data_IF_287132112555
#
_entry.id   IF_287132112555
#
_cell.length_a   1.000
_cell.length_b   1.000
_cell.length_c   1.000
_cell.angle_alpha   90.00
_cell.angle_beta   90.00
_cell.angle_gamma   90.00
#
_symmetry.space_group_name_H-M   'P 1'
#
loop_
_entity.id
_entity.type
_entity.pdbx_description
1 polymer ?
#
# COMPACT_ATOMS: atom_id res chain seq x y z
N UNK A 1 9.52 -27.34 -62.82
CA UNK A 1 10.33 -26.83 -62.03
C UNK A 1 9.89 -25.61 -60.83
N UNK A 2 9.48 -26.31 -59.71
CA UNK A 2 9.22 -25.30 -58.40
C UNK A 2 10.04 -24.54 -57.87
N UNK A 3 10.06 -23.56 -57.49
CA UNK A 3 11.35 -22.52 -56.94
C UNK A 3 10.83 -22.95 -55.58
N UNK A 4 11.88 -23.55 -54.54
CA UNK A 4 11.92 -23.96 -53.26
C UNK A 4 11.76 -22.67 -52.27
N UNK A 5 10.86 -22.39 -51.71
CA UNK A 5 10.64 -21.59 -50.39
C UNK A 5 11.53 -21.57 -49.50
N UNK A 6 13.05 -20.87 -49.29
CA UNK A 6 13.70 -20.94 -48.17
C UNK A 6 13.14 -20.73 -46.50
N UNK A 7 12.53 -21.82 -46.46
CA UNK A 7 11.89 -21.38 -44.81
C UNK A 7 12.89 -21.04 -43.91
N UNK A 8 12.77 -20.05 -43.50
CA UNK A 8 14.07 -19.93 -42.22
C UNK A 8 13.90 -21.02 -41.20
N UNK A 9 15.29 -21.63 -40.82
CA UNK A 9 15.31 -22.74 -39.83
C UNK A 9 14.24 -22.12 -38.46
N UNK A 10 14.22 -23.16 -38.13
CA UNK A 10 13.28 -23.45 -36.60
C UNK A 10 14.68 -22.83 -35.59
N UNK A 11 14.48 -21.68 -34.62
CA UNK A 11 15.07 -21.57 -33.68
C UNK A 11 14.62 -22.56 -32.43
N UNK A 12 15.67 -22.88 -31.74
CA UNK A 12 15.42 -23.78 -30.67
C UNK A 12 16.03 -22.87 -28.93
N UNK A 13 15.60 -22.23 -28.68
CA UNK A 13 16.35 -21.77 -27.78
C UNK A 13 16.48 -22.17 -26.25
N UNK A 14 17.56 -22.32 -26.02
CA UNK A 14 17.78 -23.27 -24.69
C UNK A 14 18.16 -22.44 -23.57
N UNK A 15 18.43 -22.78 -22.11
CA UNK A 15 19.45 -22.10 -20.98
C UNK A 15 20.55 -22.64 -21.30
N UNK A 16 21.51 -21.70 -21.37
CA UNK A 16 23.07 -22.70 -21.47
C UNK A 16 23.38 -23.57 -20.15
N UNK A 17 23.46 -24.43 -19.90
CA UNK A 17 24.07 -25.36 -18.98
C UNK A 17 25.28 -26.11 -19.08
N UNK A 18 25.33 -27.14 -18.02
CA UNK A 18 26.38 -27.84 -18.87
C UNK A 18 26.40 -28.83 -19.46
N UNK A 19 25.14 -29.28 -19.58
CA UNK A 19 24.47 -30.31 -21.01
C UNK A 19 24.10 -30.04 -21.61
N UNK A 20 24.42 -28.85 -22.09
CA UNK A 20 24.01 -27.88 -23.51
C UNK A 20 24.71 -28.63 -24.76
N UNK A 21 26.02 -29.43 -24.80
CA UNK A 21 26.08 -30.08 -25.95
C UNK A 21 25.48 -31.42 -26.18
N UNK A 22 24.96 -32.41 -25.08
CA UNK A 22 24.37 -33.31 -24.94
C UNK A 22 23.03 -32.56 -25.70
N UNK A 23 22.24 -31.65 -25.28
CA UNK A 23 21.29 -31.61 -25.86
C UNK A 23 21.18 -31.10 -26.94
N UNK A 24 21.97 -30.24 -27.85
CA UNK A 24 22.43 -30.39 -28.85
C UNK A 24 22.63 -31.58 -29.49
N UNK A 25 23.23 -32.91 -29.29
CA UNK A 25 23.75 -33.78 -29.72
C UNK A 25 22.89 -34.83 -30.11
N UNK A 26 21.22 -34.75 -28.96
CA UNK A 26 20.23 -35.49 -28.82
C UNK A 26 19.30 -34.77 -30.24
N UNK A 27 19.36 -33.62 -30.43
CA UNK A 27 18.34 -32.91 -31.11
C UNK A 27 18.60 -33.20 -32.85
N UNK A 28 20.16 -33.05 -32.64
CA UNK A 28 20.87 -33.19 -33.84
C UNK A 28 20.51 -35.01 -34.73
N UNK A 29 20.71 -35.86 -33.55
CA UNK A 29 20.95 -37.21 -33.70
C UNK A 29 19.19 -37.57 -33.98
N UNK A 30 18.23 -37.04 -33.68
CA UNK A 30 17.09 -37.66 -33.31
C UNK A 30 16.10 -37.22 -34.46
N UNK A 31 16.51 -35.58 -35.24
CA UNK A 31 15.63 -34.57 -35.95
C UNK A 31 14.92 -35.16 -36.93
N UNK A 32 15.16 -36.32 -37.60
CA UNK A 32 14.63 -37.60 -38.05
C UNK A 32 13.24 -37.70 -37.81
N UNK A 33 13.01 -38.28 -36.70
CA UNK A 33 11.88 -38.05 -35.85
C UNK A 33 11.00 -37.51 -36.10
N UNK A 34 11.04 -36.34 -36.21
CA UNK A 34 10.11 -35.20 -36.55
C UNK A 34 10.11 -34.87 -37.89
N UNK A 35 10.61 -35.24 -38.53
CA UNK A 35 11.03 -35.34 -40.13
C UNK A 35 9.60 -36.66 -41.16
N UNK A 36 9.74 -37.57 -40.01
CA UNK A 36 8.56 -38.89 -40.38
C UNK A 36 7.27 -38.60 -40.89
N UNK A 37 6.67 -37.68 -40.02
CA UNK A 37 5.06 -36.90 -39.89
C UNK A 37 5.26 -35.82 -41.09
N UNK A 38 4.24 -35.82 -42.16
CA UNK A 38 4.03 -34.47 -42.86
C UNK A 38 4.23 -33.21 -42.12
N UNK A 39 3.04 -33.22 -41.50
CA UNK A 39 2.93 -31.95 -41.40
C UNK A 39 3.58 -30.76 -40.69
N UNK A 40 4.39 -31.67 -39.51
CA UNK A 40 5.65 -31.82 -38.83
C UNK A 40 6.86 -31.04 -39.63
N UNK A 41 7.05 -32.02 -41.05
CA UNK A 41 8.59 -31.51 -41.52
C UNK A 41 7.69 -30.53 -42.22
N UNK A 42 6.43 -30.45 -42.78
CA UNK A 42 6.30 -29.30 -43.07
C UNK A 42 6.58 -27.56 -42.30
N UNK A 43 6.18 -27.60 -41.01
CA UNK A 43 6.37 -27.09 -40.11
C UNK A 43 7.62 -26.89 -39.81
N UNK A 44 8.53 -27.74 -39.29
CA UNK A 44 9.83 -27.30 -38.80
C UNK A 44 10.96 -27.39 -39.32
N UNK A 45 11.01 -27.96 -40.38
CA UNK A 45 11.65 -28.21 -41.89
C UNK A 45 13.09 -28.88 -41.31
N UNK A 46 14.11 -28.89 -42.58
CA UNK A 46 14.92 -29.87 -42.14
C UNK A 46 16.04 -30.12 -40.63
N UNK A 47 16.80 -28.90 -40.22
CA UNK A 47 17.61 -28.68 -39.02
C UNK A 47 17.18 -27.64 -37.96
N UNK A 48 17.36 -27.09 -36.61
CA UNK A 48 16.81 -26.33 -36.17
C UNK A 48 18.33 -25.75 -36.06
N UNK A 49 17.71 -24.43 -35.79
CA UNK A 49 19.13 -23.28 -35.17
C UNK A 49 18.96 -23.60 -33.89
N UNK A 50 19.86 -23.96 -33.23
CA UNK A 50 20.21 -24.34 -31.48
C UNK A 50 20.84 -23.29 -31.34
N UNK A 51 20.40 -22.42 -30.51
CA UNK A 51 21.13 -21.77 -29.34
C UNK A 51 20.46 -21.58 -27.68
N UNK A 52 21.56 -21.03 -27.69
CA UNK A 52 21.60 -20.56 -26.04
C UNK A 52 21.60 -19.75 -25.09
N UNK A 53 21.06 -18.88 -24.56
CA UNK A 53 20.68 -17.97 -23.62
C UNK A 53 21.87 -18.59 -22.54
N UNK A 54 22.38 -16.99 -21.79
CA UNK A 54 22.96 -17.27 -20.09
C UNK A 54 21.96 -17.44 -19.00
N UNK A 55 22.37 -18.68 -18.54
CA UNK A 55 21.59 -19.05 -17.28
C UNK A 55 21.54 -17.63 -16.63
N UNK A 56 20.41 -17.61 -15.72
CA UNK A 56 20.02 -16.96 -14.66
C UNK A 56 21.25 -16.76 -13.50
N UNK A 57 22.01 -16.26 -13.13
CA UNK A 57 22.96 -15.61 -11.89
C UNK A 57 22.25 -15.31 -10.97
N UNK A 58 23.49 -15.38 -9.78
CA UNK A 58 23.20 -14.88 -8.66
C UNK A 58 22.39 -13.16 -8.52
N UNK A 59 22.93 -12.60 -9.20
CA UNK A 59 22.73 -11.44 -9.39
C UNK A 59 21.57 -11.72 -9.71
N UNK A 60 21.26 -11.97 -11.19
CA UNK A 60 19.55 -11.98 -11.71
C UNK A 60 18.54 -12.99 -10.77
N UNK A 61 18.94 -13.30 -10.14
CA UNK A 61 17.82 -13.76 -9.03
C UNK A 61 17.69 -13.05 -7.85
N UNK A 62 18.87 -12.37 -7.23
CA UNK A 62 19.12 -11.67 -6.37
C UNK A 62 18.58 -10.01 -6.07
N UNK A 63 18.95 -9.33 -7.30
CA UNK A 63 18.95 -7.99 -7.87
C UNK A 63 17.23 -7.38 -6.84
N UNK A 64 16.13 -7.83 -7.49
CA UNK A 64 15.24 -7.07 -6.49
C UNK A 64 15.29 -7.30 -5.18
N UNK A 65 16.33 -6.65 -4.41
CA UNK A 65 15.69 -6.71 -2.98
C UNK A 65 14.58 -5.77 -2.72
N UNK A 66 13.67 -6.52 -1.69
CA UNK A 66 12.39 -5.46 -1.27
C UNK A 66 12.80 -4.41 -0.65
N UNK A 67 13.80 -3.64 -0.29
CA UNK A 67 14.34 -2.57 0.07
C UNK A 67 13.97 -1.20 -0.83
N UNK A 68 13.19 -0.70 -1.04
CA UNK A 68 12.88 0.39 -1.85
C UNK A 68 13.66 1.11 -1.18
N UNK A 69 14.85 2.25 -2.18
CA UNK A 69 15.24 2.80 -1.97
C UNK A 69 14.18 4.24 -2.02
N UNK A 70 14.05 5.22 -1.37
CA UNK A 70 13.06 6.35 -1.69
C UNK A 70 13.33 6.74 -2.87
N UNK A 71 12.35 6.37 -3.93
CA UNK A 71 12.40 6.84 -5.19
C UNK A 71 13.16 8.25 -5.31
N UNK A 72 13.91 8.85 -6.16
CA UNK A 72 14.30 9.45 -6.21
C UNK A 72 13.72 10.69 -6.76
N UNK A 73 13.24 11.50 -5.77
CA UNK A 73 12.46 12.72 -6.29
C UNK A 73 12.70 13.73 -7.51
N UNK A 74 12.11 13.01 -8.77
CA UNK A 74 12.12 13.86 -9.82
C UNK A 74 10.81 14.83 -10.49
N UNK A 75 11.42 15.81 -10.68
CA UNK A 75 10.45 17.05 -10.91
C UNK A 75 9.23 16.74 -10.90
N UNK A 76 8.40 15.52 -11.34
CA UNK A 76 7.23 14.57 -11.53
C UNK A 76 6.79 14.04 -10.61
N UNK A 77 7.13 14.16 -9.47
CA UNK A 77 7.25 13.53 -8.28
C UNK A 77 6.65 14.46 -7.07
N UNK A 78 5.20 13.96 -6.90
CA UNK A 78 4.04 14.89 -6.68
C UNK A 78 4.32 15.29 -5.08
N UNK A 79 4.92 16.18 -4.72
CA UNK A 79 5.62 16.48 -3.56
C UNK A 79 4.67 16.80 -2.58
N UNK A 80 2.68 16.93 -2.85
CA UNK A 80 2.10 17.15 -2.24
C UNK A 80 2.14 16.37 -0.35
N UNK A 81 2.22 16.58 0.51
CA UNK A 81 2.07 16.39 1.58
C UNK A 81 0.79 16.82 2.45
N UNK A 82 0.03 16.13 3.84
CA UNK A 82 -0.75 16.78 4.52
C UNK A 82 -1.83 16.06 4.33
N UNK A 83 -3.01 16.10 5.09
CA UNK A 83 -4.31 15.92 4.95
C UNK A 83 -4.82 16.51 3.99
N UNK A 84 -6.00 15.89 3.11
CA UNK A 84 -6.56 16.55 1.73
C UNK A 84 -8.33 16.03 1.62
N UNK A 85 -9.13 16.68 1.32
CA UNK A 85 -10.51 16.32 0.24
C UNK A 85 -10.26 15.18 -0.56
N UNK A 86 -10.84 14.15 -0.23
CA UNK A 86 -10.73 13.32 -2.35
C UNK A 86 -11.75 14.01 -3.34
N UNK A 87 -12.39 15.10 -2.92
CA UNK A 87 -13.18 16.08 -3.63
C UNK A 87 -15.02 15.28 -3.67
N UNK A 88 -15.09 13.61 -3.59
CA UNK A 88 -16.06 13.24 -4.33
C UNK A 88 -17.04 12.17 -3.09
N UNK A 89 -16.74 12.29 -2.00
CA UNK A 89 -17.50 11.52 -1.01
C UNK A 89 -17.69 12.06 0.32
N UNK A 90 -19.28 11.39 1.08
CA UNK A 90 -19.50 11.91 1.75
C UNK A 90 -18.80 11.90 3.25
N UNK A 91 -17.51 11.39 3.24
CA UNK A 91 -16.62 11.94 4.50
C UNK A 91 -15.55 13.11 4.47
N UNK A 92 -15.85 14.13 2.81
CA UNK A 92 -14.99 15.21 3.10
C UNK A 92 -15.61 16.24 4.05
N UNK A 93 -16.93 16.43 4.10
CA UNK A 93 -16.99 18.04 4.51
C UNK A 93 -16.79 17.95 6.07
N UNK A 94 -16.50 17.22 6.50
CA UNK A 94 -15.68 16.45 8.30
C UNK A 94 -14.20 16.29 7.95
N UNK A 95 -13.45 16.42 6.73
CA UNK A 95 -12.28 16.36 6.83
C UNK A 95 -11.32 17.81 6.58
N UNK A 96 -10.78 18.03 7.24
CA UNK A 96 -9.64 19.27 7.31
C UNK A 96 -8.74 18.90 6.67
N UNK A 97 -8.10 20.20 6.14
CA UNK A 97 -6.89 20.02 4.93
C UNK A 97 -6.47 20.57 5.93
N UNK A 98 -5.26 19.96 5.57
CA UNK A 98 -4.11 20.55 6.70
C UNK A 98 -3.04 20.15 6.69
N UNK A 99 -1.46 21.02 6.55
CA UNK A 99 -0.19 20.17 6.02
C UNK A 99 0.78 19.92 7.43
N UNK A 100 -0.05 20.79 8.66
CA UNK A 100 0.87 20.64 9.73
C UNK A 100 -0.23 20.37 10.78
N UNK A 101 -0.17 19.61 12.30
CA UNK A 101 -0.72 19.71 12.94
C UNK A 101 -0.40 20.00 14.58
N UNK A 102 -1.52 20.84 15.15
CA UNK A 102 -0.75 21.78 16.36
C UNK A 102 -1.17 20.76 17.69
N UNK A 103 0.22 20.60 18.23
CA UNK A 103 0.45 19.66 19.78
C UNK A 103 -0.31 20.03 20.73
N UNK A 104 0.85 19.62 21.90
CA UNK A 104 0.74 20.08 23.31
C UNK A 104 1.59 21.53 23.11
N UNK A 105 1.16 22.66 24.34
CA UNK A 105 1.56 23.93 24.45
C UNK A 105 3.56 23.51 24.10
N UNK A 106 4.07 23.06 24.22
CA UNK A 106 5.53 22.50 24.81
C UNK A 106 6.34 22.08 23.31
N UNK A 107 5.08 21.50 22.22
CA UNK A 107 6.24 20.90 20.86
C UNK A 107 4.45 21.46 20.62
N UNK A 108 4.70 22.57 19.60
CA UNK A 108 3.38 23.07 18.81
C UNK A 108 3.33 22.50 17.99
N UNK A 109 4.21 22.20 17.11
CA UNK A 109 4.18 22.02 15.49
C UNK A 109 4.63 20.56 14.70
N UNK A 110 3.62 19.61 14.61
CA UNK A 110 3.95 18.41 13.41
C UNK A 110 3.67 18.58 12.11
N UNK A 111 4.81 18.44 11.45
CA UNK A 111 4.69 18.22 9.96
C UNK A 111 4.00 17.14 9.48
N UNK A 112 2.71 17.39 8.97
CA UNK A 112 2.72 16.30 7.75
C UNK A 112 3.11 15.67 6.83
N UNK A 113 4.30 14.29 6.92
CA UNK A 113 5.21 13.96 6.18
C UNK A 113 4.02 13.15 4.75
N UNK A 114 2.97 12.75 4.63
CA UNK A 114 2.49 12.15 3.84
C UNK A 114 1.34 12.58 3.20
N UNK A 115 0.76 12.29 2.05
CA UNK A 115 -0.27 12.51 1.67
C UNK A 115 -1.34 11.59 2.14
N UNK A 116 -2.56 12.14 2.81
CA UNK A 116 -3.61 11.73 3.35
C UNK A 116 -4.44 12.07 2.65
N UNK A 117 -5.67 11.12 2.66
CA UNK A 117 -7.05 11.47 1.98
C UNK A 117 -7.94 10.67 2.38
N UNK A 118 -9.25 11.07 2.51
CA UNK A 118 -10.56 10.00 2.44
C UNK A 118 -10.32 8.65 2.70
N UNK A 119 -9.38 8.28 0.94
CA UNK A 119 -9.07 6.55 0.84
C UNK A 119 -7.84 6.45 1.37
N UNK A 120 -7.04 7.05 1.77
CA UNK A 120 -5.84 6.03 2.60
C UNK A 120 -6.49 5.26 3.78
N UNK A 121 -5.73 4.32 3.25
CA UNK A 121 -5.80 2.60 4.15
C UNK A 121 -4.86 3.08 5.74
N UNK A 122 -4.94 2.64 6.86
CA UNK A 122 -3.85 2.41 7.28
C UNK A 122 -3.45 3.83 8.42
N UNK A 123 -4.65 4.59 8.99
CA UNK A 123 -4.16 5.76 8.90
C UNK A 123 -4.82 6.24 10.64
N UNK A 124 -3.40 6.72 11.30
CA UNK A 124 -3.51 7.56 12.50
C UNK A 124 -4.64 8.76 12.79
N UNK A 125 -5.26 9.04 12.54
CA UNK A 125 -6.21 10.57 13.03
C UNK A 125 -6.00 10.97 13.98
N UNK A 126 -6.63 12.59 14.29
CA UNK A 126 -7.51 13.00 14.99
C UNK A 126 -8.70 13.55 14.86
N UNK A 127 -9.75 13.46 16.00
CA UNK A 127 -10.98 14.21 15.47
C UNK A 127 -11.06 15.12 16.58
N UNK A 128 -10.97 16.19 16.17
CA UNK A 128 -11.33 17.69 16.84
C UNK A 128 -12.97 18.29 16.57
N UNK A 129 -13.16 18.45 18.12
CA UNK A 129 -14.44 19.45 18.42
C UNK A 129 -14.15 20.84 18.29
N UNK A 130 -15.28 21.76 17.64
CA UNK A 130 -14.98 22.72 17.59
C UNK A 130 -15.32 23.57 19.40
N UNK A 131 -15.62 22.62 20.33
CA UNK A 131 -15.19 22.89 21.79
C UNK A 131 -13.67 22.67 22.17
N UNK A 132 -12.81 22.64 21.06
CA UNK A 132 -11.27 22.05 21.51
C UNK A 132 -10.85 21.03 21.94
N UNK A 133 -11.79 19.66 22.29
CA UNK A 133 -11.87 18.54 22.76
C UNK A 133 -11.17 17.62 21.56
N UNK A 134 -10.24 16.39 21.84
CA UNK A 134 -9.45 16.13 20.85
C UNK A 134 -10.01 14.80 21.24
N UNK A 135 -9.89 13.36 20.02
CA UNK A 135 -9.76 12.13 20.01
C UNK A 135 -8.71 11.44 18.87
N UNK A 136 -7.84 10.78 19.68
CA UNK A 136 -7.28 10.17 18.61
C UNK A 136 -7.86 8.66 17.98
N UNK A 137 -7.72 8.57 16.55
CA UNK A 137 -7.79 7.28 16.63
C UNK A 137 -7.20 6.74 15.09
N UNK A 138 -7.24 5.13 15.41
CA UNK A 138 -6.64 4.60 14.28
C UNK A 138 -7.55 3.60 12.89
N UNK A 139 -7.02 3.24 12.20
CA UNK A 139 -7.71 2.37 10.95
C UNK A 139 -7.07 1.65 10.24
N UNK A 140 -7.12 0.37 9.83
CA UNK A 140 -7.18 0.04 9.19
C UNK A 140 -7.38 0.33 7.49
N UNK A 141 -8.92 0.03 7.65
CA UNK A 141 -9.89 0.57 6.46
C UNK A 141 -9.40 1.95 5.86
N UNK A 142 -10.38 2.29 5.10
CA UNK A 142 -10.19 3.50 4.52
C UNK A 142 -10.03 4.79 5.32
N UNK A 143 -9.58 5.79 5.45
CA UNK A 143 -10.13 6.67 6.68
C UNK A 143 -11.62 7.29 6.30
N UNK A 144 -12.27 7.41 4.98
CA UNK A 144 -13.78 7.75 5.23
C UNK A 144 -14.55 6.82 5.89
N UNK A 145 -14.48 5.71 5.37
CA UNK A 145 -15.44 4.48 7.20
C UNK A 145 -15.11 4.63 7.77
N UNK A 146 -14.36 4.82 8.61
CA UNK A 146 -14.03 5.47 9.83
C UNK A 146 -14.62 6.46 10.52
N UNK A 147 -14.66 7.65 9.16
CA UNK A 147 -15.22 9.05 9.56
C UNK A 147 -16.80 8.97 9.81
N UNK A 148 -16.97 8.04 8.72
CA UNK A 148 -18.55 7.71 8.51
C UNK A 148 -19.28 7.01 9.64
N UNK A 149 -18.43 6.07 10.58
CA UNK A 149 -18.63 5.46 11.46
C UNK A 149 -18.64 6.29 12.64
N UNK A 150 -18.05 6.82 12.84
CA UNK A 150 -18.47 8.03 14.09
C UNK A 150 -19.89 8.98 13.28
N UNK A 151 -19.85 9.21 12.26
CA UNK A 151 -21.17 9.90 12.39
C UNK A 151 -21.95 9.53 12.68
N UNK A 152 -21.74 7.69 12.16
CA UNK A 152 -23.21 6.32 12.52
C UNK A 152 -23.45 6.75 13.77
N UNK A 153 -22.12 6.39 14.99
CA UNK A 153 -22.46 6.13 15.85
C UNK A 153 -23.19 6.97 16.60
N UNK A 154 -22.94 8.83 16.40
CA UNK A 154 -23.68 10.14 17.00
C UNK A 154 -25.01 9.47 16.62
N UNK A 155 -25.42 9.27 15.06
CA UNK A 155 -26.66 9.34 14.64
C UNK A 155 -27.51 8.18 15.57
N UNK A 156 -27.03 7.33 16.13
CA UNK A 156 -27.76 5.93 16.42
C UNK A 156 -27.60 6.01 17.82
N UNK A 157 -26.67 7.05 18.83
CA UNK A 157 -26.77 7.07 19.42
C UNK A 157 -25.97 6.05 20.74
N UNK A 158 -24.87 5.23 19.72
CA UNK A 158 -23.80 4.39 20.48
C UNK A 158 -23.21 5.01 21.39
N UNK A 159 -22.64 4.19 22.31
CA UNK A 159 -21.91 4.08 23.76
C UNK A 159 -20.55 4.44 23.24
N UNK A 160 -20.00 5.56 22.85
CA UNK A 160 -18.62 5.60 22.00
C UNK A 160 -18.54 7.34 22.81
N UNK A 161 -16.60 7.34 23.12
CA UNK A 161 -16.67 8.78 23.78
C UNK A 161 -17.31 9.97 23.02
N UNK A 162 -16.44 9.60 21.59
CA UNK A 162 -17.04 10.64 20.61
C UNK A 162 -18.57 11.07 20.30
N UNK A 163 -19.49 9.84 20.50
CA UNK A 163 -21.13 10.20 19.96
C UNK A 163 -21.76 10.54 21.66
N UNK A 164 -21.14 10.27 22.71
CA UNK A 164 -21.86 10.49 23.98
C UNK A 164 -21.09 11.73 24.16
N UNK A 165 -20.17 12.77 24.10
CA UNK A 165 -19.53 14.35 23.89
C UNK A 165 -20.43 14.66 22.91
N UNK A 166 -20.76 14.12 21.68
CA UNK A 166 -21.56 15.23 20.42
C UNK A 166 -23.04 15.46 21.15
N UNK A 167 -23.56 13.77 21.45
CA UNK A 167 -24.91 14.17 21.59
C UNK A 167 -25.47 14.81 23.03
N UNK A 168 -24.10 15.17 23.90
CA UNK A 168 -24.43 15.58 25.26
C UNK A 168 -24.19 17.22 25.37
N UNK A 169 -23.16 16.92 24.02
CA UNK A 169 -22.88 18.89 24.42
C UNK A 169 -23.16 19.40 23.11
N UNK A 170 -23.35 19.10 22.13
CA UNK A 170 -23.54 19.57 20.78
C UNK A 170 -24.94 19.17 20.31
N UNK A 171 -25.68 18.33 21.08
CA UNK A 171 -27.44 17.66 20.56
C UNK A 171 -27.03 16.95 19.50
N UNK A 172 -26.10 16.02 19.28
CA UNK A 172 -26.13 15.12 18.07
C UNK A 172 -25.26 15.60 16.70
N UNK A 173 -24.98 17.56 16.67
CA UNK A 173 -24.60 17.87 15.92
C UNK A 173 -22.81 17.44 14.92
N UNK A 174 -23.43 16.48 14.15
CA UNK A 174 -21.83 15.97 13.53
C UNK A 174 -21.11 16.97 12.38
N UNK A 175 -21.34 18.25 12.34
CA UNK A 175 -21.08 19.19 11.54
C UNK A 175 -19.56 19.83 12.22
N UNK A 176 -19.81 19.70 13.73
CA UNK A 176 -18.53 20.36 14.67
C UNK A 176 -17.58 19.71 15.09
N UNK A 177 -17.34 18.35 14.16
CA UNK A 177 -16.49 17.26 14.77
C UNK A 177 -15.88 17.51 13.04
N UNK A 178 -14.21 17.59 13.43
CA UNK A 178 -13.37 18.04 12.00
C UNK A 178 -12.19 16.68 12.04
N UNK A 179 -12.03 16.26 11.28
CA UNK A 179 -10.65 15.13 11.18
C UNK A 179 -9.84 15.79 10.13
N UNK A 180 -8.66 14.88 11.05
CA UNK A 180 -7.01 15.23 10.33
C UNK A 180 -6.59 13.78 10.37
N UNK A 181 -5.99 13.88 9.00
CA UNK A 181 -5.29 12.29 9.20
C UNK A 181 -3.62 12.81 9.10
N UNK A 182 -3.13 12.57 10.48
CA UNK A 182 -1.85 12.87 10.78
C UNK A 182 -0.75 12.01 10.48
N UNK A 183 -0.92 10.99 10.04
CA UNK A 183 -0.03 9.56 9.69
C UNK A 183 -0.19 8.71 9.03
N UNK A 184 -0.05 7.94 8.39
CA UNK A 184 -0.03 7.03 7.44
C UNK A 184 0.79 5.54 7.44
N UNK A 185 0.43 4.68 7.93
CA UNK A 185 1.11 3.40 7.91
C UNK A 185 1.23 2.26 6.63
N UNK A 186 2.11 2.43 6.04
CA UNK A 186 2.00 1.46 4.87
C UNK A 186 2.07 0.17 5.23
N UNK A 187 1.23 -0.97 4.63
CA UNK A 187 1.54 -2.35 4.69
C UNK A 187 2.66 -2.69 4.07
N UNK A 188 3.91 -3.17 4.82
CA UNK A 188 4.90 -4.31 4.18
C UNK A 188 4.15 -5.47 3.78
N UNK A 189 5.18 -5.98 2.83
CA UNK A 189 5.07 -6.73 1.99
C UNK A 189 5.02 -8.54 3.13
N UNK A 190 5.90 -8.13 3.93
CA UNK A 190 6.60 -8.65 5.09
C UNK A 190 5.25 -8.65 5.91
N UNK A 191 4.49 -9.92 6.54
CA UNK A 191 3.40 -9.91 7.09
C UNK A 191 3.75 -9.50 8.58
N UNK A 192 4.21 -8.35 9.06
CA UNK A 192 4.52 -7.61 10.08
C UNK A 192 2.81 -7.37 10.83
N UNK A 193 2.54 -7.36 11.75
CA UNK A 193 1.47 -6.98 12.38
C UNK A 193 1.16 -5.66 11.95
N UNK A 194 0.55 -5.01 11.03
CA UNK A 194 0.21 -4.08 10.89
C UNK A 194 -1.25 -3.17 11.72
N UNK A 195 -1.68 -4.15 12.58
CA UNK A 195 -2.47 -3.61 13.81
C UNK A 195 -1.42 -3.49 14.55
N UNK A 196 -0.78 -3.98 15.37
CA UNK A 196 0.31 -3.32 16.44
C UNK A 196 0.92 -2.53 15.92
N UNK A 197 1.79 -1.94 14.83
CA UNK A 197 2.02 -0.56 14.23
C UNK A 197 0.80 0.38 14.48
N UNK A 198 -0.12 0.75 13.62
CA UNK A 198 -1.00 1.38 14.00
C UNK A 198 -1.22 1.20 15.82
N UNK A 199 -1.41 0.50 16.47
CA UNK A 199 -1.46 0.57 18.21
C UNK A 199 -0.07 1.31 18.53
N UNK A 200 0.49 0.97 18.58
CA UNK A 200 1.67 2.01 18.82
C UNK A 200 1.52 3.34 18.44
N UNK A 201 1.36 3.48 17.16
CA UNK A 201 1.58 5.41 16.98
C UNK A 201 0.42 5.60 17.67
N UNK A 202 -1.04 4.92 17.56
CA UNK A 202 -2.11 5.86 18.39
C UNK A 202 -1.72 5.99 19.79
N UNK A 203 -1.45 4.96 20.29
CA UNK A 203 -0.50 5.04 22.32
C UNK A 203 0.00 6.82 21.77
N UNK A 204 1.12 6.24 20.94
CA UNK A 204 2.16 7.79 21.05
C UNK A 204 1.10 8.63 20.53
N UNK A 205 0.64 9.02 20.00
CA UNK A 205 -0.33 10.19 19.74
C UNK A 205 -1.59 10.44 20.47
N UNK A 206 -1.74 9.74 21.61
CA UNK A 206 -2.67 9.81 22.24
C UNK A 206 -1.97 10.79 23.53
N UNK A 207 -0.31 10.42 23.36
CA UNK A 207 0.15 10.86 24.80
C UNK A 207 1.05 11.94 24.09
N UNK A 208 1.14 12.14 23.04
CA UNK A 208 1.75 13.71 22.43
C UNK A 208 0.59 14.71 22.50
N UNK A 209 -0.49 14.23 22.08
CA UNK A 209 -1.73 15.43 22.30
C UNK A 209 -2.05 15.46 23.58
N UNK A 210 -1.69 14.77 24.41
CA UNK A 210 -2.58 14.73 26.18
C UNK A 210 -4.55 14.50 25.85
N UNK A 211 -4.52 13.88 24.75
CA UNK A 211 -6.23 13.27 24.43
C UNK A 211 -7.27 12.42 25.39
N UNK A 212 -6.47 11.83 26.26
CA UNK A 212 -6.84 11.37 27.42
C UNK A 212 -7.97 11.93 28.34
N UNK A 213 -8.69 11.44 28.76
CA UNK A 213 -10.24 11.77 29.71
C UNK A 213 -9.33 12.24 30.97
N UNK A 214 -9.35 13.73 31.30
CA UNK A 214 -10.59 14.24 30.98
C UNK A 214 -10.01 15.71 30.24
N UNK A 215 -9.02 15.53 29.71
CA UNK A 215 -8.15 16.37 28.52
C UNK A 215 -8.84 16.23 27.26
N UNK A 216 -8.95 15.03 26.92
CA UNK A 216 -9.82 14.65 25.51
C UNK A 216 -10.90 13.33 25.79
N UNK A 217 -11.08 12.94 24.47
CA UNK A 217 -11.75 11.70 24.60
C UNK A 217 -11.45 10.47 24.74
N UNK A 218 -10.06 10.38 24.77
CA UNK A 218 -9.57 8.99 25.23
C UNK A 218 -9.77 8.53 25.98
N UNK A 219 -10.48 7.48 26.41
CA UNK A 219 -10.47 6.60 27.63
C UNK A 219 -9.83 6.07 28.26
N UNK A 220 -9.10 5.54 27.32
CA UNK A 220 -8.12 4.63 27.66
C UNK A 220 -7.39 4.64 26.72
N UNK A 221 -6.14 4.05 26.63
CA UNK A 221 -4.89 3.61 25.88
C UNK A 221 -3.66 2.34 26.40
N UNK A 222 -3.66 1.32 26.02
CA UNK A 222 -2.57 0.65 26.62
C UNK A 222 -1.57 0.52 25.90
N UNK A 223 -0.17 0.20 27.03
CA UNK A 223 1.03 0.19 26.04
C UNK A 223 1.65 -1.64 26.29
N UNK A 224 0.71 -1.92 25.98
CA UNK A 224 0.54 -3.35 25.71
C UNK A 224 1.32 -4.05 24.60
N UNK A 225 1.03 -3.17 22.97
CA UNK A 225 1.61 -3.18 21.88
C UNK A 225 3.26 -3.58 21.81
N UNK A 226 3.67 -2.74 22.72
CA UNK A 226 4.85 -2.30 23.13
C UNK A 226 5.75 -3.29 23.72
N UNK A 227 5.22 -4.16 24.43
CA UNK A 227 5.90 -5.15 25.50
C UNK A 227 5.76 -6.69 24.80
#
# INVERSE_FOLDING_TARGET
MAVGVNKLPIRVIGEFSSQHKEISGILQKHWHILEQDADLREAVGSHPLITYRRSKNLHDRLTHSHYNNPTKLTWLTNSTKGCHRCGNCLACPYVQKSTIFSGRRDINEYIIQQFINCKTMGVIYVMECICGIRYIGKTKREFRRRILEHVGDIRNKRNTSIANHINSLHEGNCGVMKFIGVEHIKSTTRVGDLDNKLLKREAEWIYWTNSKVPGGLNEGFTFSPFL
#
